data_IF_888784234129
#
_entry.id   IF_888784234129
#
_cell.length_a   1.000
_cell.length_b   1.000
_cell.length_c   1.000
_cell.angle_alpha   90.00
_cell.angle_beta   90.00
_cell.angle_gamma   90.00
#
_symmetry.space_group_name_H-M   'P 1'
#
loop_
_entity.id
_entity.type
_entity.pdbx_description
1 polymer ?
#
# COMPACT_ATOMS: atom_id res chain seq x y z
N UNK A 1 -82.57 -24.23 1.49
CA UNK A 1 -82.64 -22.65 1.35
C UNK A 1 -82.09 -21.94 2.59
N UNK A 2 -81.04 -22.32 3.28
CA UNK A 2 -80.45 -21.55 4.42
C UNK A 2 -79.62 -20.80 4.40
N UNK A 3 -79.03 -19.59 4.58
CA UNK A 3 -77.90 -18.66 4.26
C UNK A 3 -77.11 -18.72 4.95
N UNK A 4 -75.45 -19.10 5.02
CA UNK A 4 -74.55 -19.03 5.73
C UNK A 4 -73.70 -17.61 6.16
N UNK A 5 -73.61 -18.07 7.57
CA UNK A 5 -72.87 -16.95 7.94
C UNK A 5 -70.99 -16.94 8.65
N UNK A 6 -70.82 -16.38 8.52
CA UNK A 6 -69.07 -16.36 8.11
C UNK A 6 -68.62 -16.71 9.63
N UNK A 7 -67.35 -17.20 10.00
CA UNK A 7 -66.84 -17.21 11.01
C UNK A 7 -65.17 -16.57 10.36
N UNK A 8 -64.39 -16.10 11.08
CA UNK A 8 -63.11 -15.60 10.61
C UNK A 8 -62.31 -15.89 11.05
N UNK A 9 -61.21 -16.88 10.52
CA UNK A 9 -60.03 -18.22 10.58
C UNK A 9 -59.04 -16.56 11.13
N UNK A 10 -58.36 -17.08 12.23
CA UNK A 10 -57.16 -16.35 12.68
C UNK A 10 -55.78 -17.05 12.14
N UNK A 11 -55.38 -15.98 11.21
CA UNK A 11 -53.79 -16.53 10.50
C UNK A 11 -53.00 -16.14 11.72
N UNK A 12 -52.60 -16.96 12.41
CA UNK A 12 -50.93 -16.93 12.82
C UNK A 12 -50.07 -16.89 12.12
N UNK A 13 -49.52 -15.63 11.54
CA UNK A 13 -48.05 -15.23 10.59
C UNK A 13 -46.93 -15.97 11.63
N UNK A 14 -46.40 -16.68 11.34
CA UNK A 14 -44.69 -17.31 11.21
C UNK A 14 -43.87 -16.28 10.92
N UNK A 15 -43.27 -15.05 11.93
CA UNK A 15 -41.94 -14.49 11.42
C UNK A 15 -41.10 -15.31 11.43
N UNK A 16 -40.59 -15.81 10.18
CA UNK A 16 -39.11 -16.99 9.89
C UNK A 16 -38.72 -15.45 10.10
N UNK A 17 -37.89 -15.42 11.09
CA UNK A 17 -36.11 -15.07 10.97
C UNK A 17 -35.46 -15.02 10.21
N UNK A 18 -34.92 -14.35 9.33
CA UNK A 18 -34.07 -14.89 8.46
C UNK A 18 -32.60 -14.89 8.78
N UNK A 19 -31.84 -16.39 8.52
CA UNK A 19 -30.31 -16.95 9.21
C UNK A 19 -29.77 -15.12 8.75
N UNK A 20 -29.13 -14.60 10.12
CA UNK A 20 -27.91 -13.54 10.13
C UNK A 20 -27.14 -14.49 10.08
N UNK A 21 -26.18 -13.66 8.96
CA UNK A 21 -25.05 -14.11 8.10
C UNK A 21 -24.57 -14.03 9.31
N UNK A 22 -23.31 -15.32 10.19
CA UNK A 22 -22.85 -15.26 11.00
C UNK A 22 -21.62 -14.86 10.87
N UNK A 23 -20.74 -14.00 11.35
CA UNK A 23 -19.37 -12.98 11.31
C UNK A 23 -18.53 -14.39 11.93
N UNK A 24 -17.50 -14.74 11.05
CA UNK A 24 -16.95 -15.77 11.22
C UNK A 24 -15.86 -15.30 12.63
N UNK A 25 -16.23 -16.01 13.83
CA UNK A 25 -15.32 -15.32 14.64
C UNK A 25 -13.92 -16.06 15.01
N UNK A 26 -13.34 -16.46 13.98
CA UNK A 26 -12.07 -17.28 14.17
C UNK A 26 -11.11 -17.07 12.65
N UNK A 27 -10.18 -16.45 12.76
CA UNK A 27 -9.40 -16.12 11.37
C UNK A 27 -9.36 -17.73 10.73
N UNK A 28 -9.46 -17.07 9.02
CA UNK A 28 -9.40 -18.62 8.31
C UNK A 28 -7.92 -18.83 7.62
N UNK A 29 -7.50 -19.48 7.33
CA UNK A 29 -5.80 -19.39 6.99
C UNK A 29 -5.71 -20.77 6.45
N UNK A 30 -4.71 -20.57 4.98
CA UNK A 30 -3.73 -22.25 4.74
C UNK A 30 -2.75 -21.29 4.70
N UNK A 31 -1.72 -22.40 4.93
CA UNK A 31 -0.03 -22.25 4.71
C UNK A 31 0.14 -21.33 5.27
N UNK A 32 -0.41 -20.81 6.21
CA UNK A 32 -0.06 -19.42 7.23
C UNK A 32 -0.59 -19.93 8.96
N UNK A 33 0.01 -19.23 9.67
CA UNK A 33 -0.55 -19.39 11.41
C UNK A 33 -0.33 -17.69 11.81
N UNK A 34 -1.45 -17.12 12.57
CA UNK A 34 -1.01 -16.28 13.33
C UNK A 34 0.12 -16.49 14.34
N UNK A 35 1.13 -15.29 14.54
CA UNK A 35 1.73 -15.65 15.50
C UNK A 35 1.90 -14.50 17.10
N UNK A 36 1.11 -13.18 16.33
CA UNK A 36 0.61 -12.46 17.51
C UNK A 36 -0.07 -11.04 16.90
N UNK A 37 -0.92 -10.46 18.11
CA UNK A 37 -1.23 -9.33 17.13
C UNK A 37 -1.61 -8.29 18.70
N UNK A 38 -1.63 -7.05 17.71
CA UNK A 38 -1.53 -5.60 18.70
C UNK A 38 -2.90 -4.99 17.99
N UNK A 39 -3.79 -4.73 18.94
CA UNK A 39 -4.52 -3.94 18.30
C UNK A 39 -4.64 -2.34 17.80
N UNK A 40 -3.40 -1.85 18.20
CA UNK A 40 -2.85 -0.42 17.49
C UNK A 40 -4.09 0.74 18.35
N UNK A 41 -4.04 0.59 19.65
CA UNK A 41 -5.80 1.43 20.27
C UNK A 41 -6.49 1.28 19.52
N UNK A 42 -6.90 0.56 18.52
CA UNK A 42 -7.92 0.68 17.62
C UNK A 42 -7.83 1.39 16.47
N UNK A 43 -6.59 2.17 16.08
CA UNK A 43 -6.49 3.10 14.91
C UNK A 43 -6.62 2.39 13.26
N UNK A 44 -7.11 3.09 12.54
CA UNK A 44 -7.04 2.26 11.36
C UNK A 44 -5.80 2.41 10.70
N UNK A 45 -5.05 0.81 10.26
CA UNK A 45 -3.51 1.44 9.99
C UNK A 45 -3.65 1.02 8.26
N UNK A 46 -3.07 1.91 7.61
CA UNK A 46 -2.10 1.77 6.58
C UNK A 46 -1.05 1.34 6.19
N UNK A 47 0.01 1.67 5.89
CA UNK A 47 1.88 1.20 5.57
C UNK A 47 2.53 0.86 7.10
N UNK A 48 2.70 -0.66 7.41
CA UNK A 48 3.68 -0.59 8.46
C UNK A 48 5.23 -1.11 7.56
N UNK A 49 6.12 -0.58 8.19
CA UNK A 49 7.41 -0.88 8.48
C UNK A 49 7.98 -1.01 9.16
N UNK A 50 8.79 -2.62 9.02
CA UNK A 50 9.22 -3.27 9.73
C UNK A 50 10.79 -3.63 9.75
N UNK A 51 11.61 -2.48 10.65
CA UNK A 51 13.23 -1.75 10.76
C UNK A 51 13.81 -2.63 11.61
N UNK A 52 15.01 -2.97 11.01
CA UNK A 52 16.03 -3.54 12.02
C UNK A 52 16.85 -2.59 12.92
N UNK A 53 16.79 -2.22 13.86
CA UNK A 53 17.66 -1.34 14.92
C UNK A 53 18.45 -1.39 15.38
N UNK A 54 19.92 -2.16 14.99
CA UNK A 54 21.25 -3.08 15.95
C UNK A 54 19.87 -4.34 16.19
N UNK A 55 20.17 -4.86 17.14
CA UNK A 55 19.18 -6.34 17.61
C UNK A 55 17.81 -6.05 17.60
N UNK A 56 17.13 -5.05 17.32
CA UNK A 56 15.66 -5.16 17.92
C UNK A 56 14.76 -5.02 16.45
N UNK A 57 13.61 -5.11 16.13
CA UNK A 57 12.80 -5.21 14.94
C UNK A 57 11.80 -4.05 15.68
N UNK A 58 11.61 -2.77 14.75
CA UNK A 58 10.56 -2.07 15.51
C UNK A 58 9.52 -1.87 14.07
N UNK A 59 9.07 -1.91 14.48
CA UNK A 59 7.24 -1.79 13.41
C UNK A 59 7.16 -0.36 13.64
N UNK A 60 6.72 0.77 12.11
CA UNK A 60 6.68 1.62 12.08
C UNK A 60 5.04 1.55 11.28
N UNK A 61 3.75 1.82 12.10
CA UNK A 61 2.62 1.62 11.75
C UNK A 61 2.08 3.07 11.60
N UNK A 62 1.79 3.79 10.07
CA UNK A 62 0.86 4.66 9.72
C UNK A 62 -0.25 4.29 9.84
N UNK A 63 -1.16 5.92 10.14
CA UNK A 63 -2.19 5.64 10.79
C UNK A 63 -3.34 6.65 9.64
N UNK A 64 -4.37 6.05 8.90
CA UNK A 64 -5.39 7.14 8.62
C UNK A 64 -6.01 7.99 9.33
N UNK A 65 -6.80 9.20 8.97
CA UNK A 65 -7.13 10.44 10.01
C UNK A 65 -8.31 9.80 11.17
N UNK A 66 -8.33 10.50 11.77
CA UNK A 66 -9.16 10.13 13.03
C UNK A 66 -8.40 10.79 14.21
N UNK A 67 -9.46 10.16 15.58
CA UNK A 67 -9.04 10.61 16.82
C UNK A 67 -9.16 9.20 17.60
N UNK A 68 -8.22 8.49 18.47
CA UNK A 68 -8.33 7.93 19.29
C UNK A 68 -7.50 7.83 21.09
N UNK A 69 -7.78 7.46 21.94
CA UNK A 69 -7.35 7.85 23.18
C UNK A 69 -6.11 6.67 23.29
N UNK A 70 -5.34 7.67 23.68
CA UNK A 70 -4.07 6.75 23.95
C UNK A 70 -3.42 6.59 25.52
N UNK A 71 -3.22 5.16 25.65
CA UNK A 71 -3.16 4.65 27.18
C UNK A 71 -1.91 5.47 27.40
N UNK A 72 -0.33 5.67 26.90
CA UNK A 72 0.31 5.98 27.57
C UNK A 72 0.19 7.37 28.08
N UNK A 73 -0.51 8.37 27.16
CA UNK A 73 -0.43 9.84 27.61
C UNK A 73 -1.71 10.14 28.46
N UNK A 74 -2.56 9.14 28.09
CA UNK A 74 -3.83 9.18 28.88
C UNK A 74 -5.17 10.89 27.99
N UNK A 75 -4.47 10.57 26.94
CA UNK A 75 -5.06 11.86 26.28
C UNK A 75 -5.78 11.38 25.11
N UNK A 76 -6.72 11.53 24.56
CA UNK A 76 -7.56 11.57 22.76
C UNK A 76 -6.17 12.25 22.05
N UNK A 77 -5.83 11.43 21.13
CA UNK A 77 -4.87 11.97 20.38
C UNK A 77 -5.37 11.88 18.63
N UNK A 78 -5.07 12.58 17.95
CA UNK A 78 -5.21 12.86 16.18
C UNK A 78 -4.33 11.38 16.03
N UNK A 79 -4.84 10.42 15.09
CA UNK A 79 -4.02 9.28 14.48
C UNK A 79 -2.78 9.79 13.37
N UNK A 80 -1.84 9.22 13.62
CA UNK A 80 -0.34 9.39 13.51
C UNK A 80 0.29 8.11 12.96
N UNK A 81 0.88 8.08 14.07
CA UNK A 81 2.07 6.99 13.30
C UNK A 81 2.29 5.73 15.06
N UNK A 82 2.11 4.45 14.82
CA UNK A 82 2.03 4.08 16.23
C UNK A 82 3.59 2.96 15.66
N UNK A 83 4.33 3.62 16.69
CA UNK A 83 5.82 2.35 16.74
C UNK A 83 5.85 1.25 18.21
N UNK A 84 6.29 0.37 17.07
CA UNK A 84 5.93 -0.88 18.22
C UNK A 84 7.35 -2.11 18.03
N UNK A 85 7.93 -2.45 19.25
CA UNK A 85 8.71 -3.53 19.15
C UNK A 85 8.19 -4.91 19.09
N UNK A 86 8.26 -5.55 17.53
CA UNK A 86 8.10 -6.95 17.01
C UNK A 86 8.94 -7.50 16.86
N UNK A 87 10.47 -7.20 18.05
CA UNK A 87 11.39 -8.08 18.15
C UNK A 87 10.70 -9.70 18.82
N UNK A 88 9.51 -9.92 19.61
CA UNK A 88 9.35 -10.66 20.07
C UNK A 88 8.29 -11.07 19.24
N UNK A 89 7.75 -11.59 18.10
CA UNK A 89 6.46 -11.49 17.26
C UNK A 89 5.27 -11.54 17.88
N UNK A 90 5.24 -12.90 19.03
CA UNK A 90 4.12 -13.14 20.08
C UNK A 90 3.61 -12.36 20.59
N UNK A 91 4.28 -10.98 21.13
CA UNK A 91 3.96 -10.47 22.40
C UNK A 91 4.26 -8.83 21.44
N UNK A 92 3.97 -8.47 20.47
CA UNK A 92 3.87 -6.97 20.26
C UNK A 92 4.48 -5.73 21.27
N UNK A 93 5.10 -4.78 21.75
CA UNK A 93 5.08 -3.93 22.63
C UNK A 93 4.88 -2.49 22.02
N UNK A 94 4.24 -1.55 22.28
CA UNK A 94 4.06 -0.41 21.85
C UNK A 94 4.54 0.78 22.56
N UNK A 95 5.52 1.21 22.13
CA UNK A 95 6.40 2.53 22.27
C UNK A 95 6.06 3.27 22.46
N UNK A 96 5.71 4.02 21.41
CA UNK A 96 5.68 5.12 20.97
C UNK A 96 4.04 5.55 19.75
N UNK A 97 3.25 6.66 20.02
CA UNK A 97 2.75 7.19 19.14
C UNK A 97 3.34 8.94 18.67
N UNK A 98 3.15 8.91 17.57
CA UNK A 98 3.38 10.30 16.72
C UNK A 98 2.24 10.40 16.10
N UNK A 99 1.49 11.64 16.61
CA UNK A 99 0.37 12.58 15.98
C UNK A 99 0.72 12.75 14.83
N UNK A 100 -0.63 12.50 14.46
CA UNK A 100 -0.89 13.30 12.61
C UNK A 100 -1.61 14.28 12.24
N UNK A 101 -2.10 14.36 11.17
CA UNK A 101 -3.17 15.62 10.86
C UNK A 101 -4.72 15.30 11.31
N UNK A 102 -5.30 16.78 11.40
CA UNK A 102 -6.82 15.99 11.56
C UNK A 102 -7.52 16.02 10.33
N UNK A 103 -8.71 15.39 10.53
CA UNK A 103 -9.41 14.99 9.53
C UNK A 103 -9.58 13.12 9.52
N UNK A 104 -10.55 13.29 8.91
CA UNK A 104 -11.29 11.52 8.84
C UNK A 104 -10.48 10.54 7.97
N UNK A 105 -10.54 9.24 7.65
CA UNK A 105 -9.98 8.74 6.35
C UNK A 105 -8.41 9.22 5.99
N UNK A 106 -8.33 9.59 4.62
CA UNK A 106 -7.40 9.87 3.94
C UNK A 106 -7.18 11.19 4.43
N UNK A 107 -8.39 12.13 4.87
CA UNK A 107 -8.29 13.14 5.26
C UNK A 107 -7.44 13.57 5.97
N UNK A 108 -6.87 12.80 7.07
CA UNK A 108 -6.01 13.17 7.94
C UNK A 108 -4.85 12.13 8.21
N UNK A 109 -4.52 12.22 9.55
CA UNK A 109 -3.58 10.96 10.05
C UNK A 109 -2.28 11.58 9.53
N UNK A 110 -1.07 10.14 9.55
CA UNK A 110 0.08 10.12 8.78
C UNK A 110 -0.02 8.61 8.56
N UNK A 111 -0.19 8.46 7.33
CA UNK A 111 -0.79 7.08 6.85
C UNK A 111 0.52 6.37 6.00
N UNK A 112 1.57 6.97 5.63
CA UNK A 112 2.64 6.90 4.83
C UNK A 112 3.57 7.22 5.50
N UNK A 113 4.98 5.65 5.62
CA UNK A 113 6.07 6.10 6.56
C UNK A 113 7.12 5.00 5.38
N UNK A 114 8.31 5.75 6.15
CA UNK A 114 9.74 5.18 5.40
C UNK A 114 11.00 5.55 6.47
N UNK A 115 11.44 4.85 6.78
CA UNK A 115 12.68 4.22 7.80
C UNK A 115 14.19 4.12 7.03
N UNK A 116 14.91 4.80 7.62
CA UNK A 116 16.85 4.81 6.94
C UNK A 116 17.30 4.83 8.06
N UNK A 117 18.20 4.12 8.39
CA UNK A 117 19.62 4.66 8.87
C UNK A 117 20.89 5.50 8.65
N UNK A 118 21.03 6.43 9.53
CA UNK A 118 21.60 7.40 8.83
C UNK A 118 22.97 7.04 8.74
N UNK A 119 23.58 5.68 9.05
CA UNK A 119 24.58 4.84 9.08
C UNK A 119 24.87 4.75 6.85
N UNK A 120 23.57 4.46 6.65
CA UNK A 120 23.38 4.17 4.93
C UNK A 120 23.36 5.23 4.64
N UNK A 121 22.56 6.45 4.93
CA UNK A 121 22.40 8.13 3.87
C UNK A 121 23.69 8.36 4.13
N UNK A 122 23.83 8.94 2.63
CA UNK A 122 25.14 9.82 2.30
C UNK A 122 26.00 10.77 3.22
N UNK A 123 24.71 11.74 4.28
CA UNK A 123 25.20 13.11 4.84
C UNK A 123 24.54 13.41 5.92
N UNK A 124 23.77 11.87 6.76
CA UNK A 124 23.26 11.71 8.04
C UNK A 124 23.88 11.68 9.16
N UNK A 125 23.86 11.78 10.14
CA UNK A 125 24.33 11.66 11.24
C UNK A 125 24.38 10.16 11.45
N UNK A 126 25.34 9.19 11.57
CA UNK A 126 25.70 7.81 11.12
C UNK A 126 25.12 7.26 12.25
N UNK A 127 24.64 7.53 13.56
CA UNK A 127 24.39 7.04 14.83
C UNK A 127 22.47 7.23 14.81
N UNK A 128 22.07 8.09 14.16
CA UNK A 128 20.78 8.30 14.28
C UNK A 128 19.97 6.96 13.15
N UNK A 129 18.37 7.03 13.69
CA UNK A 129 17.73 6.19 12.78
C UNK A 129 16.42 7.61 12.20
N UNK A 130 16.17 7.36 11.31
CA UNK A 130 15.21 8.69 10.86
C UNK A 130 13.85 8.13 10.13
N UNK A 131 13.21 8.69 10.55
CA UNK A 131 11.04 7.86 9.85
C UNK A 131 10.49 9.46 8.59
N UNK A 132 10.65 9.03 7.75
CA UNK A 132 10.21 9.51 6.72
C UNK A 132 8.25 9.44 6.77
N UNK A 133 7.95 10.82 7.42
CA UNK A 133 6.43 10.38 6.82
C UNK A 133 5.22 11.33 5.83
N UNK A 134 4.44 11.04 6.08
CA UNK A 134 3.11 12.26 5.58
C UNK A 134 2.65 12.70 6.72
N UNK A 135 2.04 14.17 6.61
CA UNK A 135 1.38 14.43 7.81
C UNK A 135 -0.26 14.59 7.19
N UNK A 136 -0.79 13.76 7.27
CA UNK A 136 -2.13 14.15 6.51
C UNK A 136 -2.02 14.27 4.91
N UNK A 137 -3.36 15.17 4.84
CA UNK A 137 -3.05 16.07 3.33
C UNK A 137 -1.66 17.55 3.12
N UNK A 138 -1.40 17.35 4.15
CA UNK A 138 -0.56 19.18 4.50
C UNK A 138 0.92 18.77 4.31
N UNK A 139 1.55 17.78 4.49
CA UNK A 139 3.15 17.96 4.46
C UNK A 139 3.68 16.46 4.45
N UNK A 140 4.84 16.18 4.31
CA UNK A 140 6.05 15.51 4.46
C UNK A 140 7.04 16.07 6.08
N UNK A 141 7.24 15.18 6.54
CA UNK A 141 8.32 15.02 7.30
C UNK A 141 9.28 14.30 7.56
N UNK A 142 10.09 14.39 8.19
CA UNK A 142 11.25 13.36 8.38
C UNK A 142 11.24 13.58 10.58
N UNK A 143 11.56 12.79 10.99
CA UNK A 143 11.65 12.00 12.45
C UNK A 143 12.92 11.52 13.31
N UNK A 144 13.60 12.38 14.10
CA UNK A 144 14.26 10.99 14.54
C UNK A 144 13.97 10.16 15.10
N UNK A 145 14.54 8.98 15.42
CA UNK A 145 13.44 7.89 15.94
C UNK A 145 14.83 6.85 16.19
N UNK A 146 15.95 7.18 16.63
CA UNK A 146 17.15 6.56 17.27
C UNK A 146 16.48 5.58 18.36
N UNK A 147 16.00 7.06 18.84
CA UNK A 147 14.87 6.45 20.66
C UNK A 147 14.05 6.22 20.42
N UNK A 148 13.31 4.89 19.88
CA UNK A 148 11.91 4.85 19.26
C UNK A 148 10.80 4.93 20.27
N UNK A 149 10.67 5.07 21.74
CA UNK A 149 10.00 5.48 22.77
C UNK A 149 10.16 6.85 23.20
N UNK A 150 11.21 7.40 22.10
CA UNK A 150 10.96 9.29 22.56
C UNK A 150 11.46 9.77 21.12
N UNK A 151 9.92 9.97 19.86
CA UNK A 151 11.11 9.78 18.66
C UNK A 151 10.77 11.80 18.97
N UNK A 152 11.64 12.65 18.19
CA UNK A 152 11.57 13.70 17.92
C UNK A 152 11.50 14.57 16.86
N UNK A 153 10.20 15.56 16.42
CA UNK A 153 10.31 16.04 15.23
C UNK A 153 12.08 16.61 14.57
N UNK A 154 12.39 16.41 13.31
CA UNK A 154 13.45 17.16 13.07
C UNK A 154 13.36 17.83 11.80
N UNK A 155 12.42 17.81 10.95
CA UNK A 155 12.51 18.47 9.77
C UNK A 155 10.99 18.74 9.31
N UNK A 156 10.42 19.30 8.33
CA UNK A 156 9.37 18.90 7.50
C UNK A 156 9.82 19.29 6.03
N UNK A 157 10.23 18.19 5.22
CA UNK A 157 10.55 18.33 4.16
C UNK A 157 10.07 19.21 3.03
N UNK A 158 8.64 19.39 3.24
CA UNK A 158 7.33 20.19 2.18
C UNK A 158 6.28 20.62 2.71
N UNK A 159 5.65 21.62 2.87
CA UNK A 159 4.23 21.84 3.42
C UNK A 159 3.55 22.77 2.66
N UNK A 160 2.39 23.40 3.00
CA UNK A 160 1.49 23.77 1.92
C UNK A 160 0.23 22.88 0.97
N UNK A 161 0.46 21.70 0.97
CA UNK A 161 0.08 20.84 0.17
C UNK A 161 -1.31 20.89 0.80
N UNK A 162 -2.10 20.08 -0.20
CA UNK A 162 -3.79 20.01 0.09
C UNK A 162 -3.63 18.49 -0.45
N UNK A 163 -2.97 18.13 -0.82
CA UNK A 163 -2.80 16.29 -0.60
C UNK A 163 -1.28 15.86 -0.99
N UNK A 164 -1.09 14.76 0.44
CA UNK A 164 -0.10 13.81 0.10
C UNK A 164 -0.73 12.61 -0.29
N UNK A 165 0.34 11.54 -0.56
CA UNK A 165 -0.48 9.89 -0.24
C UNK A 165 0.99 9.07 0.48
N UNK A 166 1.28 8.50 -1.09
CA UNK A 166 2.75 7.24 -0.69
C UNK A 166 4.07 7.99 -0.47
N UNK A 167 5.30 7.52 0.28
CA UNK A 167 6.38 8.39 -0.58
C UNK A 167 7.11 6.69 -0.80
N UNK A 168 8.82 7.16 -1.23
CA UNK A 168 10.04 6.03 -1.77
C UNK A 168 10.83 7.00 -1.08
N UNK A 169 11.78 6.54 -0.15
CA UNK A 169 13.17 6.90 0.15
C UNK A 169 14.25 5.70 0.03
N UNK A 170 15.23 6.34 -0.47
CA UNK A 170 16.16 5.35 -1.11
C UNK A 170 17.34 5.53 -0.18
N UNK A 171 17.67 4.65 0.56
CA UNK A 171 18.35 5.61 2.26
C UNK A 171 20.08 5.14 1.45
N UNK A 172 20.32 4.65 0.43
CA UNK A 172 21.64 4.66 -0.23
C UNK A 172 21.61 5.78 -0.77
N UNK A 173 21.31 6.21 -1.73
CA UNK A 173 21.24 7.64 -2.25
C UNK A 173 20.73 8.64 -1.36
N UNK A 174 19.60 8.30 -0.94
CA UNK A 174 19.04 9.76 0.15
C UNK A 174 17.93 10.49 -0.73
N UNK A 175 17.67 9.93 -1.96
CA UNK A 175 16.58 10.40 -2.65
C UNK A 175 15.24 9.94 -2.32
N UNK A 176 14.79 10.71 -1.75
CA UNK A 176 13.04 10.91 -2.03
C UNK A 176 12.06 11.32 -2.99
N UNK A 177 11.28 10.43 -3.34
CA UNK A 177 9.92 10.47 -3.79
C UNK A 177 8.49 10.87 -3.22
N UNK A 178 8.01 11.85 -3.25
CA UNK A 178 6.91 12.59 -2.10
C UNK A 178 5.70 12.35 -3.05
N UNK A 179 4.72 11.42 -2.89
CA UNK A 179 3.66 11.77 -3.78
C UNK A 179 2.87 12.72 -2.98
N UNK A 180 2.49 13.98 -3.91
CA UNK A 180 1.73 15.13 -3.27
C UNK A 180 1.20 15.95 -4.18
N UNK A 181 0.35 17.07 -3.91
CA UNK A 181 -0.18 17.85 -4.76
C UNK A 181 0.38 18.81 -5.76
N UNK A 182 -0.04 19.03 -6.75
CA UNK A 182 0.66 20.21 -7.69
C UNK A 182 1.08 21.27 -7.22
N UNK A 183 0.56 21.86 -5.62
CA UNK A 183 0.70 22.89 -5.47
C UNK A 183 2.21 23.31 -5.26
N UNK A 184 2.54 24.45 -5.03
CA UNK A 184 1.41 25.62 -5.59
C UNK A 184 1.40 25.72 -7.63
N UNK A 185 2.36 25.07 -7.84
CA UNK A 185 2.59 25.20 -9.55
C UNK A 185 1.71 25.06 -10.23
N UNK A 186 0.07 24.85 -10.05
CA UNK A 186 -1.19 24.49 -10.76
C UNK A 186 -0.96 23.77 -11.89
N UNK A 187 -0.56 22.39 -11.24
CA UNK A 187 -0.29 21.09 -12.26
C UNK A 187 -2.12 20.31 -11.87
N UNK A 188 -2.00 19.81 -13.18
CA UNK A 188 -3.55 19.14 -13.77
C UNK A 188 -3.85 17.74 -12.90
N UNK A 189 -3.40 17.62 -11.71
CA UNK A 189 -3.95 15.99 -11.70
C UNK A 189 -3.74 16.78 -9.63
N UNK A 190 -4.24 16.18 -9.05
CA UNK A 190 -4.52 15.59 -7.47
C UNK A 190 -3.30 15.08 -7.27
N UNK A 191 -2.65 13.73 -7.65
CA UNK A 191 -1.25 13.80 -7.46
C UNK A 191 -0.34 13.59 -8.06
N UNK A 192 1.01 14.08 -8.11
CA UNK A 192 2.24 14.42 -8.20
C UNK A 192 3.39 14.00 -7.72
N UNK A 193 4.66 13.16 -8.08
CA UNK A 193 5.64 13.23 -7.13
C UNK A 193 6.88 14.68 -7.20
N UNK A 194 6.75 14.77 -5.86
CA UNK A 194 7.63 16.41 -5.28
C UNK A 194 8.91 15.37 -5.22
N UNK A 195 10.50 15.64 -5.89
CA UNK A 195 11.55 14.74 -5.51
C UNK A 195 12.52 15.79 -4.61
N UNK A 196 13.11 14.83 -3.52
CA UNK A 196 13.86 15.97 -3.10
C UNK A 196 15.20 14.93 -2.65
N UNK A 197 16.32 15.49 -2.31
CA UNK A 197 17.67 14.90 -1.98
C UNK A 197 17.39 15.38 -0.28
N UNK A 198 17.27 13.86 0.38
CA UNK A 198 17.46 13.53 2.11
C UNK A 198 18.22 13.23 2.28
N UNK A 199 19.70 13.12 1.88
CA UNK A 199 20.92 12.51 1.82
C UNK A 199 21.19 12.68 3.31
N UNK A 200 21.07 14.25 3.44
CA UNK A 200 21.27 14.56 4.57
C UNK A 200 19.71 15.59 5.24
N UNK A 201 18.90 14.59 5.81
CA UNK A 201 17.43 14.93 6.55
C UNK A 201 17.61 15.74 7.29
N UNK A 202 18.42 16.77 7.76
CA UNK A 202 18.07 17.30 8.55
C UNK A 202 17.81 18.81 7.53
N UNK A 203 18.77 18.72 6.10
CA UNK A 203 18.67 19.62 5.23
C UNK A 203 18.22 19.40 4.35
N UNK A 204 16.81 18.84 3.87
CA UNK A 204 16.17 18.28 2.67
C UNK A 204 16.21 19.47 1.32
N UNK A 205 16.53 18.80 0.21
CA UNK A 205 17.36 19.65 -0.98
C UNK A 205 15.79 19.63 -1.86
N UNK A 206 14.87 20.39 -2.18
CA UNK A 206 14.40 20.13 -3.69
C UNK A 206 15.38 19.66 -4.73
N UNK A 207 14.83 18.22 -5.64
CA UNK A 207 14.97 18.37 -6.99
C UNK A 207 14.44 19.04 -7.86
N UNK A 208 13.25 18.39 -8.04
CA UNK A 208 11.67 18.24 -9.66
C UNK A 208 10.68 18.01 -8.93
N UNK A 209 9.25 18.86 -9.42
CA UNK A 209 8.00 17.80 -10.05
C UNK A 209 8.79 17.27 -10.92
N UNK A 210 7.83 15.83 -10.82
CA UNK A 210 7.58 15.11 -11.83
C UNK A 210 6.07 14.40 -11.77
N UNK A 211 5.44 14.01 -12.95
CA UNK A 211 4.78 13.29 -13.10
C UNK A 211 4.50 13.22 -14.89
N UNK A 212 3.13 12.52 -15.09
CA UNK A 212 3.14 12.22 -16.95
C UNK A 212 3.11 13.62 -17.58
N UNK A 213 3.48 13.62 -18.52
CA UNK A 213 3.03 14.39 -19.63
C UNK A 213 1.61 14.76 -19.65
N UNK A 214 1.57 15.82 -19.81
CA UNK A 214 -0.17 16.20 -19.89
C UNK A 214 -0.83 16.76 -18.46
N UNK A 215 0.50 16.45 -17.50
CA UNK A 215 -0.30 17.19 -15.71
C UNK A 215 0.42 18.24 -16.01
N UNK A 216 1.75 18.82 -16.29
CA UNK A 216 2.01 20.04 -16.53
C UNK A 216 1.27 21.27 -16.47
N UNK A 217 1.86 21.76 -15.60
CA UNK A 217 1.36 23.78 -15.50
C UNK A 217 1.12 24.03 -17.05
N UNK A 218 0.34 24.31 -17.77
CA UNK A 218 -0.13 25.09 -19.12
C UNK A 218 -0.61 24.15 -20.41
N UNK A 219 -0.40 22.96 -19.71
CA UNK A 219 -1.12 22.32 -20.64
C UNK A 219 -2.43 21.53 -20.72
N UNK A 220 -2.41 21.68 -21.83
CA UNK A 220 -4.15 21.40 -22.43
C UNK A 220 -5.08 19.43 -23.06
N UNK A 221 -5.64 19.92 -23.22
CA UNK A 221 -6.65 18.50 -23.37
C UNK A 221 -6.78 17.80 -22.19
N UNK A 222 -7.37 16.66 -21.81
CA UNK A 222 -7.55 15.76 -21.43
C UNK A 222 -6.61 15.31 -20.19
N UNK A 223 -6.10 15.10 -18.63
CA UNK A 223 -4.79 15.05 -18.22
C UNK A 223 -4.91 13.92 -17.76
N UNK A 224 -4.33 13.09 -17.66
CA UNK A 224 -3.54 11.51 -17.10
C UNK A 224 -3.77 11.18 -16.06
N UNK A 225 -4.17 10.62 -15.25
CA UNK A 225 -4.64 9.98 -13.79
C UNK A 225 -3.26 10.32 -13.03
N UNK A 226 -3.47 10.96 -11.73
CA UNK A 226 -2.66 11.06 -11.12
C UNK A 226 -1.62 9.52 -10.43
N UNK A 227 -0.54 9.61 -9.99
CA UNK A 227 0.38 8.90 -9.52
C UNK A 227 -0.30 8.49 -8.34
N UNK A 228 -0.28 7.08 -8.16
CA UNK A 228 -0.47 6.43 -6.60
C UNK A 228 1.24 6.19 -6.09
N UNK A 229 1.71 5.71 -6.25
CA UNK A 229 3.35 5.40 -5.61
C UNK A 229 4.30 5.09 -6.56
N UNK A 230 5.49 5.60 -6.11
CA UNK A 230 7.12 5.02 -6.91
C UNK A 230 7.73 3.59 -6.04
N UNK A 231 8.11 2.78 -6.82
CA UNK A 231 8.90 2.30 -5.94
C UNK A 231 10.33 2.28 -6.71
N UNK A 232 11.36 2.66 -6.24
CA UNK A 232 12.78 2.49 -6.86
C UNK A 232 14.10 1.41 -6.53
N UNK A 233 14.27 1.02 -7.85
CA UNK A 233 15.17 -0.49 -7.81
C UNK A 233 16.20 -0.17 -8.39
N UNK A 234 17.71 -0.48 -8.39
CA UNK A 234 18.77 0.20 -9.09
C UNK A 234 18.77 1.22 -9.87
N UNK A 235 19.07 1.50 -10.77
CA UNK A 235 18.76 2.49 -11.31
C UNK A 235 17.52 3.05 -12.22
N UNK A 236 15.82 2.29 -11.62
CA UNK A 236 14.79 2.27 -11.99
C UNK A 236 14.02 3.03 -11.31
N UNK A 237 13.07 3.82 -11.19
CA UNK A 237 12.39 3.81 -11.13
C UNK A 237 10.29 3.54 -11.35
N UNK A 238 9.31 2.83 -10.73
CA UNK A 238 8.49 2.54 -11.40
C UNK A 238 7.23 3.22 -11.01
N UNK A 239 6.83 3.82 -11.66
CA UNK A 239 5.50 4.60 -11.20
C UNK A 239 4.24 3.34 -11.29
N UNK A 240 3.05 3.76 -10.29
CA UNK A 240 1.82 3.61 -10.74
C UNK A 240 1.16 4.67 -10.73
N UNK A 241 0.39 4.99 -11.95
CA UNK A 241 -0.84 5.84 -12.06
C UNK A 241 -2.35 5.00 -11.76
N UNK A 242 -3.04 5.86 -12.12
CA UNK A 242 -4.52 5.70 -11.84
C UNK A 242 -4.97 4.67 -11.26
N UNK A 243 -5.25 4.79 -9.84
CA UNK A 243 -5.19 3.72 -8.76
C UNK A 243 -6.24 2.32 -9.27
N UNK A 244 -7.42 2.93 -9.73
CA UNK A 244 -8.45 1.76 -9.87
C UNK A 244 -9.32 1.80 -10.93
N UNK A 245 -8.23 2.85 -11.62
CA UNK A 245 -8.76 2.69 -13.51
C UNK A 245 -7.89 3.49 -14.38
N UNK A 246 -8.03 3.69 -15.25
CA UNK A 246 -6.93 4.35 -16.20
C UNK A 246 -5.66 4.15 -16.21
N UNK A 247 -5.30 3.10 -16.07
CA UNK A 247 -4.24 2.89 -15.43
C UNK A 247 -2.86 2.97 -15.82
N UNK A 248 -1.36 3.10 -15.65
CA UNK A 248 -0.03 3.55 -16.02
C UNK A 248 0.67 2.78 -15.32
N UNK A 249 1.60 2.29 -16.00
CA UNK A 249 3.35 1.89 -15.60
C UNK A 249 3.95 2.41 -16.27
N UNK A 250 4.70 2.95 -15.45
CA UNK A 250 6.28 4.03 -15.99
C UNK A 250 7.35 3.56 -15.47
N UNK A 251 8.22 3.36 -16.19
CA UNK A 251 9.59 2.95 -15.97
C UNK A 251 10.50 3.80 -16.58
N UNK A 252 10.91 4.41 -15.81
CA UNK A 252 11.81 5.98 -15.58
C UNK A 252 13.55 5.28 -15.13
N UNK A 253 14.31 5.96 -16.09
CA UNK A 253 15.51 6.40 -15.60
C UNK A 253 16.20 7.18 -14.53
N UNK A 254 16.34 6.70 -13.43
CA UNK A 254 16.75 7.41 -12.16
C UNK A 254 18.10 8.54 -12.34
N UNK A 255 18.84 7.96 -13.03
CA UNK A 255 20.04 8.93 -13.36
C UNK A 255 19.45 9.83 -14.35
N UNK A 256 19.14 10.08 -15.21
CA UNK A 256 18.33 11.49 -16.52
C UNK A 256 17.12 11.59 -15.31
N UNK A 257 16.40 10.98 -14.67
CA UNK A 257 15.21 11.95 -14.06
C UNK A 257 15.91 13.34 -12.95
N UNK A 258 17.00 12.40 -12.27
CA UNK A 258 17.85 13.74 -11.50
C UNK A 258 18.56 14.27 -12.45
N UNK A 259 19.10 13.89 -13.12
CA UNK A 259 19.90 15.41 -14.20
C UNK A 259 19.30 16.43 -14.58
N UNK A 260 18.55 15.73 -15.24
CA UNK A 260 17.63 16.46 -16.57
C UNK A 260 17.69 16.08 -17.81
N UNK A 261 17.18 16.80 -18.72
CA UNK A 261 17.48 17.24 -20.56
C UNK A 261 18.71 18.05 -20.44
N UNK A 262 19.88 17.03 -20.78
CA UNK A 262 20.84 18.20 -21.09
C UNK A 262 20.50 19.16 -22.19
N UNK A 263 19.81 19.08 -23.47
CA UNK A 263 19.20 19.21 -24.53
C UNK A 263 18.66 20.87 -24.36
N UNK A 264 18.04 20.57 -23.19
CA UNK A 264 16.88 21.51 -22.41
C UNK A 264 17.94 22.75 -21.48
N UNK A 265 17.43 23.84 -21.66
CA UNK A 265 17.66 25.16 -21.39
C UNK A 265 17.35 25.28 -19.75
N UNK A 266 16.26 24.74 -19.16
CA UNK A 266 16.06 24.47 -17.93
C UNK A 266 15.54 22.96 -17.70
N UNK A 267 17.33 21.76 -17.82
CA UNK A 267 16.67 20.26 -17.91
C UNK A 267 15.56 19.87 -16.69
N UNK A 268 15.08 20.80 -15.85
CA UNK A 268 14.23 19.98 -14.74
C UNK A 268 12.86 20.34 -15.04
N UNK A 269 12.66 21.43 -15.21
CA UNK A 269 11.49 22.43 -15.83
C UNK A 269 10.15 21.29 -15.97
N UNK A 270 8.96 21.37 -15.82
CA UNK A 270 8.16 20.51 -15.64
C UNK A 270 7.51 20.83 -16.99
N UNK A 271 8.22 20.49 -18.49
CA UNK A 271 7.86 20.64 -19.74
C UNK A 271 7.01 19.49 -19.98
N UNK A 272 6.72 18.98 -21.13
CA UNK A 272 6.46 17.70 -21.76
C UNK A 272 7.45 17.21 -21.98
N UNK A 273 8.51 17.77 -22.62
CA UNK A 273 9.70 17.25 -23.17
C UNK A 273 10.67 16.42 -22.14
N UNK A 274 10.66 17.26 -21.13
CA UNK A 274 11.38 16.99 -20.06
C UNK A 274 10.65 16.53 -19.39
N UNK A 275 9.57 16.01 -19.06
CA UNK A 275 8.55 14.64 -18.08
C UNK A 275 8.96 13.55 -18.99
N UNK A 276 9.23 13.52 -20.45
CA UNK A 276 9.50 12.54 -21.16
C UNK A 276 10.93 11.73 -21.07
N UNK A 277 11.55 12.82 -21.40
CA UNK A 277 13.33 12.78 -21.22
C UNK A 277 13.85 11.49 -20.24
N UNK A 278 13.50 11.34 -19.38
CA UNK A 278 13.72 10.23 -17.66
C UNK A 278 12.90 8.93 -18.14
N UNK A 279 11.52 8.52 -19.31
CA UNK A 279 11.28 7.19 -19.81
C UNK A 279 11.76 6.47 -20.58
N UNK A 280 11.89 5.48 -20.23
CA UNK A 280 12.31 4.22 -20.68
C UNK A 280 11.33 3.84 -21.61
N UNK A 281 10.45 3.15 -20.61
CA UNK A 281 9.12 2.37 -21.16
C UNK A 281 7.77 2.90 -20.38
N UNK A 282 6.81 2.17 -21.31
CA UNK A 282 5.76 3.05 -20.42
C UNK A 282 4.41 1.34 -21.03
N UNK A 283 3.68 1.49 -19.87
CA UNK A 283 2.54 0.48 -20.03
C UNK A 283 1.12 1.18 -20.06
N UNK A 284 0.06 1.45 -20.82
CA UNK A 284 -1.22 1.76 -20.69
C UNK A 284 -1.82 1.14 -20.71
N UNK A 285 -2.72 0.89 -19.58
CA UNK A 285 -3.74 -0.26 -18.99
C UNK A 285 -5.19 -0.17 -19.32
N UNK A 286 -5.77 -0.97 -19.71
CA UNK A 286 -7.34 -0.85 -20.10
C UNK A 286 -7.98 -0.15 -19.15
N UNK A 287 -9.02 0.65 -19.46
CA UNK A 287 -9.44 1.72 -18.79
C UNK A 287 -10.21 1.49 -17.63
N UNK A 288 -10.75 0.03 -17.32
CA UNK A 288 -11.37 -0.76 -15.97
C UNK A 288 -10.07 -0.98 -14.82
N UNK A 289 -8.88 -0.69 -15.35
CA UNK A 289 -7.78 -1.45 -14.30
C UNK A 289 -6.77 -0.16 -14.04
N UNK A 290 -6.18 -0.15 -12.81
CA UNK A 290 -4.95 0.76 -12.37
C UNK A 290 -3.73 0.46 -11.80
N UNK A 291 -3.05 0.96 -11.53
CA UNK A 291 -1.39 0.71 -10.80
C UNK A 291 -1.77 1.34 -9.56
N UNK A 292 -1.63 0.78 -8.59
CA UNK A 292 -1.78 0.88 -7.11
C UNK A 292 -0.22 0.67 -6.91
N UNK A 293 0.38 -0.67 -6.87
CA UNK A 293 1.66 -0.63 -6.58
C UNK A 293 2.26 -1.54 -7.87
N UNK A 294 3.44 -0.76 -8.00
CA UNK A 294 4.53 -1.21 -9.02
C UNK A 294 5.97 -1.77 -8.61
N UNK A 295 5.81 -3.11 -7.74
CA UNK A 295 7.08 -3.64 -7.56
C UNK A 295 7.90 -4.49 -8.23
N UNK A 296 8.55 -4.46 -8.72
CA UNK A 296 9.67 -4.83 -9.20
C UNK A 296 10.70 -6.09 -8.70
N UNK A 297 11.03 -6.89 -9.92
CA UNK A 297 10.86 -8.46 -9.88
C UNK A 297 11.86 -8.51 -10.98
N UNK A 298 13.30 -8.33 -10.38
CA UNK A 298 14.38 -8.55 -11.46
C UNK A 298 15.16 -9.47 -11.38
N UNK A 299 15.72 -10.09 -12.15
CA UNK A 299 17.02 -11.29 -12.29
C UNK A 299 15.90 -12.92 -11.67
N UNK A 300 14.78 -12.54 -12.34
CA UNK A 300 13.94 -14.05 -11.91
C UNK A 300 14.44 -15.19 -12.91
N UNK A 301 14.74 -16.42 -12.45
CA UNK A 301 15.36 -17.36 -13.48
C UNK A 301 13.69 -18.35 -13.33
N UNK A 302 13.23 -18.09 -14.86
CA UNK A 302 12.14 -18.89 -15.35
C UNK A 302 12.54 -20.51 -15.74
N UNK A 303 12.12 -20.90 -14.75
CA UNK A 303 12.83 -22.85 -14.62
C UNK A 303 12.02 -23.42 -15.68
N UNK A 304 10.55 -22.98 -16.49
CA UNK A 304 10.02 -23.84 -17.66
C UNK A 304 11.01 -23.40 -18.74
N UNK A 305 11.67 -22.38 -19.06
CA UNK A 305 12.45 -21.80 -19.72
C UNK A 305 14.45 -22.46 -19.40
N UNK A 306 14.46 -23.32 -18.83
CA UNK A 306 15.82 -23.59 -18.59
C UNK A 306 16.62 -24.38 -20.01
N UNK A 307 15.58 -24.90 -20.99
CA UNK A 307 16.36 -25.55 -21.93
C UNK A 307 16.14 -24.62 -23.26
N UNK A 308 15.61 -23.83 -23.00
CA UNK A 308 15.90 -22.51 -23.85
C UNK A 308 17.14 -22.05 -24.49
N UNK A 309 17.27 -21.30 -25.34
CA UNK A 309 18.54 -20.96 -25.91
C UNK A 309 18.19 -19.39 -25.65
N UNK A 310 17.69 -19.12 -24.89
CA UNK A 310 16.92 -17.37 -24.68
C UNK A 310 16.30 -16.94 -23.46
N UNK A 311 16.10 -16.42 -22.65
CA UNK A 311 14.87 -15.95 -21.99
C UNK A 311 14.43 -16.56 -20.57
N UNK A 312 15.80 -17.38 -20.55
CA UNK A 312 15.91 -18.08 -18.83
C UNK A 312 15.94 -17.18 -17.49
N UNK A 313 16.65 -16.19 -18.16
CA UNK A 313 16.28 -14.82 -16.68
C UNK A 313 15.43 -13.54 -17.44
N UNK A 314 14.30 -13.56 -16.61
CA UNK A 314 14.05 -12.09 -17.32
C UNK A 314 12.89 -11.09 -16.06
N UNK A 315 13.15 -9.75 -16.06
CA UNK A 315 12.74 -8.57 -15.50
C UNK A 315 10.80 -8.72 -15.37
N UNK A 316 10.52 -8.70 -14.35
CA UNK A 316 8.94 -8.20 -14.03
C UNK A 316 9.10 -7.23 -13.16
N UNK A 317 7.40 -6.55 -13.45
CA UNK A 317 6.81 -6.17 -12.51
C UNK A 317 5.82 -6.56 -12.08
N UNK A 318 5.06 -6.77 -10.15
CA UNK A 318 4.15 -6.77 -9.91
C UNK A 318 3.19 -5.70 -9.97
N UNK A 319 2.33 -5.47 -11.09
CA UNK A 319 1.37 -4.44 -10.96
C UNK A 319 0.45 -4.42 -10.28
N UNK A 320 -0.10 -4.33 -8.97
CA UNK A 320 -1.28 -4.09 -8.46
C UNK A 320 -2.09 -2.83 -8.43
N UNK A 321 -3.02 -3.85 -9.08
CA UNK A 321 -4.41 -2.14 -8.98
C UNK A 321 -5.59 -2.04 -7.52
N UNK A 322 -6.26 -1.45 -7.66
CA UNK A 322 -7.19 -1.11 -6.44
C UNK A 322 -8.40 -1.49 -6.51
N UNK A 323 -8.92 -2.06 -5.40
CA UNK A 323 -10.48 -1.95 -5.23
C UNK A 323 -11.03 -0.93 -4.37
N UNK A 324 -11.80 -0.02 -5.04
CA UNK A 324 -12.58 1.24 -3.96
C UNK A 324 -13.62 0.80 -3.85
N UNK A 325 -14.59 -0.26 -4.25
CA UNK A 325 -15.39 0.03 -3.94
C UNK A 325 -15.99 -1.21 -2.70
N UNK A 326 -17.16 -1.28 -2.13
CA UNK A 326 -17.71 -2.13 -1.07
C UNK A 326 -18.50 -3.08 -1.75
N UNK A 327 -18.35 -4.53 -1.23
CA UNK A 327 -19.63 -5.39 -1.78
C UNK A 327 -19.85 -5.41 -3.24
N UNK A 328 -18.41 -5.38 -3.98
CA UNK A 328 -17.76 -5.85 -5.53
C UNK A 328 -18.73 -4.52 -6.08
N UNK A 329 -19.05 -3.81 -6.15
CA UNK A 329 -19.95 -2.50 -6.77
C UNK A 329 -19.20 -1.85 -7.91
N UNK A 330 -18.19 -2.61 -8.51
CA UNK A 330 -16.71 -2.32 -9.52
C UNK A 330 -15.99 -3.56 -10.19
N UNK A 331 -15.70 -3.01 -11.61
CA UNK A 331 -15.12 -4.06 -12.23
C UNK A 331 -13.88 -4.67 -11.74
N UNK A 332 -14.24 -5.79 -11.54
CA UNK A 332 -13.21 -6.36 -10.90
C UNK A 332 -11.56 -6.37 -10.94
N UNK A 333 -10.87 -5.63 -10.32
CA UNK A 333 -9.54 -5.32 -9.70
C UNK A 333 -8.64 -6.80 -9.85
N UNK A 334 -7.76 -6.21 -10.20
CA UNK A 334 -6.58 -7.48 -10.82
C UNK A 334 -4.95 -7.40 -10.36
N UNK A 335 -4.19 -8.40 -10.01
CA UNK A 335 -2.78 -8.60 -10.29
C UNK A 335 -2.16 -8.77 -11.33
N UNK A 336 -0.93 -7.77 -11.82
CA UNK A 336 -1.05 -8.48 -13.04
C UNK A 336 0.79 -8.28 -12.89
N UNK A 337 1.50 -9.40 -13.52
CA UNK A 337 3.11 -9.32 -13.58
C UNK A 337 3.45 -9.45 -15.32
N UNK A 338 3.73 -8.26 -15.36
CA UNK A 338 4.37 -7.36 -16.59
C UNK A 338 5.88 -7.56 -16.99
N UNK A 339 6.19 -8.23 -17.76
CA UNK A 339 7.48 -8.77 -18.13
C UNK A 339 8.19 -7.17 -18.80
N UNK A 340 9.24 -6.83 -18.13
CA UNK A 340 9.83 -6.23 -17.93
C UNK A 340 11.06 -6.10 -19.12
N UNK A 341 11.79 -7.49 -19.30
CA UNK A 341 12.96 -7.78 -20.10
C UNK A 341 12.91 -7.06 -20.87
N UNK A 342 12.25 -6.05 -21.84
CA UNK A 342 12.63 -5.76 -22.71
C UNK A 342 12.06 -3.80 -21.80
N UNK A 343 12.63 -3.68 -21.21
CA UNK A 343 12.05 -2.06 -20.82
C UNK A 343 11.21 -1.29 -21.63
N UNK A 344 11.63 -1.46 -22.27
CA UNK A 344 11.08 -0.22 -23.46
C UNK A 344 9.95 -1.02 -24.08
N UNK A 345 8.78 -2.42 -23.49
CA UNK A 345 7.95 -2.95 -24.34
C UNK A 345 7.48 -3.92 -23.03
N UNK A 346 7.14 -3.20 -22.11
CA UNK A 346 6.47 -3.89 -21.24
C UNK A 346 5.14 -4.32 -21.46
N UNK A 347 5.03 -5.52 -20.77
CA UNK A 347 3.88 -6.11 -21.36
C UNK A 347 3.48 -7.09 -20.23
N UNK A 348 1.80 -7.27 -19.96
CA UNK A 348 1.09 -8.18 -18.82
C UNK A 348 1.21 -10.01 -19.92
N UNK A 349 1.79 -10.33 -18.98
CA UNK A 349 2.01 -11.91 -19.61
C UNK A 349 1.13 -12.78 -18.58
N UNK A 350 0.65 -12.23 -17.48
CA UNK A 350 -0.30 -13.31 -16.62
C UNK A 350 -0.83 -12.50 -15.58
N UNK A 351 -2.31 -12.71 -14.79
CA UNK A 351 -2.96 -11.96 -13.77
C UNK A 351 -3.33 -12.94 -12.85
N UNK A 352 -3.34 -12.44 -11.41
CA UNK A 352 -4.05 -12.91 -10.20
C UNK A 352 -5.05 -12.57 -10.02
N UNK A 353 -5.92 -12.91 -9.37
CA UNK A 353 -6.78 -12.91 -8.63
C UNK A 353 -7.59 -14.14 -7.69
N UNK A 354 -8.46 -13.61 -6.50
CA UNK A 354 -8.93 -14.11 -5.86
C UNK A 354 -10.18 -14.61 -6.32
N UNK A 355 -10.84 -16.23 -6.54
CA UNK A 355 -12.26 -16.88 -6.47
C UNK A 355 -13.30 -15.59 -5.58
N UNK A 356 -14.35 -15.42 -6.42
CA UNK A 356 -15.26 -14.14 -5.15
C UNK A 356 -15.73 -15.04 -4.22
N UNK A 357 -16.06 -16.49 -4.12
CA UNK A 357 -17.04 -17.04 -3.07
C UNK A 357 -18.32 -16.09 -2.30
N UNK A 358 -17.79 -16.58 -0.94
CA UNK A 358 -18.82 -15.17 -0.33
C UNK A 358 -18.08 -13.90 0.25
N UNK A 359 -17.19 -13.28 -0.49
CA UNK A 359 -16.60 -11.99 0.07
C UNK A 359 -16.82 -10.78 -0.91
N UNK A 360 -18.30 -10.91 -1.39
CA UNK A 360 -18.86 -10.07 -1.99
C UNK A 360 -19.93 -9.87 -0.87
N UNK A 361 -20.26 -10.69 -0.17
CA UNK A 361 -21.61 -10.69 0.59
C UNK A 361 -20.75 -10.28 2.09
N UNK A 362 -19.83 -10.97 2.57
CA UNK A 362 -18.98 -10.49 4.19
C UNK A 362 -19.02 -9.13 4.43
N UNK A 363 -19.36 -8.19 3.14
CA UNK A 363 -18.88 -6.64 3.42
C UNK A 363 -17.74 -6.32 2.77
N UNK A 364 -17.29 -4.85 3.06
CA UNK A 364 -16.79 -3.79 2.48
C UNK A 364 -15.85 -4.15 1.57
N UNK A 365 -14.63 -4.02 1.26
CA UNK A 365 -13.81 -3.84 0.05
C UNK A 365 -13.53 -5.38 -0.31
N UNK A 366 -13.38 -5.72 -1.92
CA UNK A 366 -12.85 -7.17 -1.71
C UNK A 366 -12.07 -7.08 -2.94
N UNK A 367 -11.24 -7.49 -3.11
CA UNK A 367 -10.48 -6.98 -4.43
C UNK A 367 -8.65 -6.74 -3.74
N UNK A 368 -7.88 -7.09 -4.47
CA UNK A 368 -6.34 -6.53 -4.45
C UNK A 368 -6.33 -4.99 -3.90
N UNK A 369 -5.48 -4.53 -2.86
CA UNK A 369 -4.82 -3.36 -3.11
C UNK A 369 -3.38 -2.99 -3.09
N UNK A 370 -2.40 -3.66 -2.01
CA UNK A 370 -1.67 -3.62 -2.51
C UNK A 370 -0.32 -4.94 -2.29
N UNK A 371 0.89 -5.09 -2.83
CA UNK A 371 2.03 -5.95 -2.45
C UNK A 371 2.40 -5.50 -1.19
N UNK A 372 3.69 -6.55 -0.73
CA UNK A 372 4.68 -6.10 0.36
C UNK A 372 5.59 -5.16 -0.60
N UNK A 373 6.10 -4.27 0.01
CA UNK A 373 7.62 -3.49 -0.70
C UNK A 373 8.84 -3.49 -0.23
N UNK A 374 9.17 -4.69 0.68
CA UNK A 374 10.26 -5.04 1.50
C UNK A 374 10.54 -5.89 0.09
N UNK A 375 11.85 -5.86 -0.50
CA UNK A 375 13.04 -6.93 -1.22
C UNK A 375 13.59 -8.09 -0.29
N UNK A 376 13.20 -8.32 1.34
CA UNK A 376 14.14 -9.24 1.39
C UNK A 376 14.25 -10.68 1.32
N UNK A 377 16.00 -11.19 0.86
CA UNK A 377 15.88 -12.25 0.32
C UNK A 377 15.08 -13.74 0.71
N UNK A 378 14.61 -13.57 1.38
CA UNK A 378 13.56 -14.68 2.04
C UNK A 378 12.16 -15.21 0.74
N UNK A 379 12.15 -14.16 0.08
CA UNK A 379 10.58 -14.29 -0.20
C UNK A 379 10.38 -13.90 -1.53
N UNK A 380 12.00 -12.43 -2.25
CA UNK A 380 12.06 -12.13 -3.38
C UNK A 380 12.52 -13.31 -4.26
N UNK A 381 11.53 -12.91 -5.03
CA UNK A 381 11.79 -13.43 -6.60
C UNK A 381 11.18 -14.87 -6.58
N UNK A 382 10.27 -15.47 -5.06
CA UNK A 382 9.80 -16.91 -5.08
C UNK A 382 8.41 -16.22 -4.32
N UNK A 383 7.88 -15.59 -3.48
CA UNK A 383 6.77 -15.46 -3.41
C UNK A 383 6.29 -13.99 -3.06
N UNK A 384 5.35 -13.40 -3.45
CA UNK A 384 4.51 -12.26 -3.44
C UNK A 384 3.90 -11.90 -2.30
N UNK A 385 3.51 -11.47 -1.44
CA UNK A 385 2.72 -11.27 -0.24
C UNK A 385 1.59 -9.94 -0.96
N UNK A 386 0.34 -10.35 -1.17
CA UNK A 386 -1.02 -9.37 -1.14
C UNK A 386 -1.64 -8.97 -0.25
N UNK A 387 -2.24 -8.27 0.16
CA UNK A 387 -3.11 -7.38 0.50
C UNK A 387 -4.31 -7.34 -0.07
N UNK A 388 -5.61 -7.81 0.34
CA UNK A 388 -7.18 -8.22 -0.43
C UNK A 388 -7.83 -7.79 0.44
N UNK A 389 -8.13 -6.53 1.30
CA UNK A 389 -8.99 -6.58 2.10
C UNK A 389 -9.59 -6.92 2.78
N UNK A 390 -11.28 -7.47 2.65
CA UNK A 390 -12.00 -8.80 3.55
C UNK A 390 -11.20 -10.20 3.41
N UNK A 391 -10.48 -10.31 2.27
CA UNK A 391 -10.00 -12.02 1.48
C UNK A 391 -8.51 -11.84 2.34
N UNK A 392 -7.94 -10.46 2.86
CA UNK A 392 -6.69 -10.88 3.82
C UNK A 392 -5.56 -10.93 3.28
N UNK A 393 -4.63 -11.26 3.42
CA UNK A 393 -3.15 -11.59 2.71
C UNK A 393 -3.40 -12.77 1.81
N UNK A 394 -2.95 -12.79 0.76
CA UNK A 394 -2.43 -14.14 -0.53
C UNK A 394 -1.12 -13.48 -0.60
N UNK A 395 -0.60 -15.44 -0.42
CA UNK A 395 1.01 -15.83 -0.62
C UNK A 395 0.57 -16.43 -2.00
N UNK A 396 1.38 -15.58 -2.73
CA UNK A 396 1.38 -16.09 -4.31
C UNK A 396 3.07 -16.56 -4.90
N UNK A 397 2.96 -17.27 -5.09
CA UNK A 397 4.35 -17.87 -5.64
C UNK A 397 4.29 -17.65 -7.30
N UNK A 398 5.38 -17.11 -7.67
CA UNK A 398 5.72 -15.97 -8.71
C UNK A 398 6.96 -16.64 -9.51
N UNK A 399 7.34 -17.84 -9.24
CA UNK A 399 8.61 -18.63 -9.71
C UNK A 399 8.15 -18.96 -11.51
N UNK A 400 7.44 -19.32 -11.30
CA UNK A 400 6.41 -19.34 -12.72
C UNK A 400 5.80 -18.35 -12.61
N UNK A 401 6.49 -16.77 -13.42
CA UNK A 401 5.38 -15.84 -13.77
C UNK A 401 4.63 -15.64 -14.81
N UNK A 402 4.25 -16.91 -15.50
CA UNK A 402 3.31 -16.65 -16.32
C UNK A 402 1.96 -17.76 -16.13
N UNK A 403 2.05 -18.38 -15.12
CA UNK A 403 1.04 -18.78 -14.14
C UNK A 403 1.31 -19.09 -12.57
N UNK A 404 0.83 -17.43 -12.36
CA UNK A 404 1.01 -17.26 -10.53
C UNK A 404 -0.10 -18.20 -10.21
N UNK A 405 0.64 -18.65 -8.72
CA UNK A 405 -0.26 -19.46 -8.12
C UNK A 405 -0.73 -19.28 -6.63
N UNK A 406 -2.08 -18.85 -6.04
CA UNK A 406 -1.95 -18.92 -4.78
C UNK A 406 -1.18 -19.88 -3.56
N UNK A 407 -0.45 -20.21 -2.58
CA UNK A 407 0.37 -20.92 -2.18
C UNK A 407 -0.10 -20.72 -0.35
N UNK A 408 -0.86 -20.01 -0.18
CA UNK A 408 -1.34 -19.40 1.51
C UNK A 408 -2.27 -18.48 1.31
N UNK A 409 -2.99 -18.09 2.90
CA UNK A 409 -3.50 -17.30 2.77
C UNK A 409 -3.93 -17.12 4.25
N UNK A 410 -3.90 -16.03 4.66
CA UNK A 410 -4.36 -15.67 6.37
C UNK A 410 -5.75 -14.32 6.14
N UNK A 411 -6.62 -14.75 6.81
CA UNK A 411 -7.42 -14.01 6.99
C UNK A 411 -8.28 -13.22 8.12
N UNK A 412 -7.46 -12.65 8.78
CA UNK A 412 -7.83 -12.06 10.08
C UNK A 412 -9.29 -12.42 10.60
N UNK A 413 -9.48 -12.59 12.08
CA UNK A 413 -11.03 -12.88 12.67
C UNK A 413 -11.50 -10.97 13.10
N UNK A 414 -12.60 -10.88 12.85
CA UNK A 414 -13.17 -9.06 13.38
C UNK A 414 -13.03 -9.63 14.71
N UNK A 415 -12.63 -8.15 15.57
CA UNK A 415 -13.01 -7.78 16.92
C UNK A 415 -13.89 -7.18 17.59
N UNK A 416 -14.08 -6.54 18.52
CA UNK A 416 -14.86 -5.46 18.75
C UNK A 416 -14.58 -4.16 18.64
N UNK A 417 -13.23 -4.03 17.73
CA UNK A 417 -12.88 -3.10 17.23
C UNK A 417 -12.86 -2.25 15.86
N UNK A 418 -13.25 -3.52 15.08
CA UNK A 418 -13.71 -3.65 13.70
C UNK A 418 -14.31 -2.55 13.31
N UNK A 419 -14.34 -1.69 12.59
CA UNK A 419 -15.02 -0.53 12.27
C UNK A 419 -15.96 -1.41 11.08
N UNK A 420 -17.64 -0.73 11.03
CA UNK A 420 -18.53 -0.95 10.02
C UNK A 420 -18.17 -0.61 8.67
N UNK A 421 -18.60 -1.12 7.61
CA UNK A 421 -18.31 -0.92 6.66
C UNK A 421 -19.91 -0.91 5.65
N UNK A 422 -20.05 -0.02 5.39
CA UNK A 422 -21.40 0.60 4.47
C UNK A 422 -21.30 0.48 3.13
N UNK A 423 -22.33 0.28 2.42
CA UNK A 423 -23.18 0.71 1.06
C UNK A 423 -24.34 1.49 0.82
N UNK A 424 -24.66 1.90 0.21
CA UNK A 424 -25.96 2.82 -0.06
C UNK A 424 -26.93 1.56 -1.09
N UNK A 425 -27.82 1.76 -0.65
CA UNK A 425 -29.14 0.14 -1.11
C UNK A 425 -29.96 0.80 -1.30
N UNK A 426 -30.80 1.35 -2.13
CA UNK A 426 -32.21 2.09 -2.57
C UNK A 426 -32.01 3.12 -1.82
N UNK A 427 -31.03 4.27 -1.35
CA UNK A 427 -31.17 5.04 -0.80
C UNK A 427 -30.97 5.05 1.08
N UNK A 428 -30.84 3.55 1.60
CA UNK A 428 -30.85 3.29 2.91
C UNK A 428 -29.71 2.65 3.02
N UNK A 429 -28.42 3.15 4.12
CA UNK A 429 -27.49 2.48 4.33
C UNK A 429 -27.49 1.08 5.23
N UNK A 430 -26.73 0.36 4.42
CA UNK A 430 -26.65 -1.21 5.12
C UNK A 430 -25.24 -1.37 5.29
N UNK A 431 -25.02 -1.26 6.72
CA UNK A 431 -23.52 -1.90 7.41
C UNK A 431 -23.27 -3.11 7.76
N UNK A 432 -21.95 -3.50 7.15
CA UNK A 432 -21.41 -4.78 7.78
C UNK A 432 -20.15 -4.96 8.46
N UNK A 433 -19.64 -5.73 9.29
CA UNK A 433 -18.85 -5.75 10.14
C UNK A 433 -17.84 -6.50 9.08
N UNK A 434 -16.85 -5.83 8.79
CA UNK A 434 -15.31 -6.70 8.06
C UNK A 434 -13.93 -6.22 8.12
N UNK A 435 -13.17 -7.17 8.26
CA UNK A 435 -12.21 -6.79 8.08
C UNK A 435 -11.58 -6.26 6.57
N UNK A 436 -10.54 -5.27 6.87
CA UNK A 436 -9.47 -5.02 5.43
C UNK A 436 -8.48 -4.72 5.70
N UNK A 437 -7.99 -5.99 5.44
CA UNK A 437 -6.44 -6.00 5.18
C UNK A 437 -5.60 -5.07 4.28
N UNK A 438 -5.61 -4.09 4.62
CA UNK A 438 -5.09 -3.02 3.87
C UNK A 438 -3.69 -2.76 2.73
N UNK A 439 -2.76 -2.86 3.77
CA UNK A 439 -1.36 -3.43 3.62
C UNK A 439 -0.88 -4.57 4.29
N UNK A 440 0.40 -5.21 3.19
CA UNK A 440 0.74 -6.13 3.89
C UNK A 440 2.43 -5.71 4.01
N UNK A 441 3.48 -5.88 4.75
CA UNK A 441 4.57 -6.11 4.71
C UNK A 441 5.39 -7.64 5.07
N UNK A 442 6.78 -7.56 4.88
CA UNK A 442 7.28 -8.69 5.01
C UNK A 442 8.99 -8.14 5.89
N UNK A 443 9.52 -9.00 6.59
CA UNK A 443 11.10 -8.56 6.98
C UNK A 443 11.53 -9.79 7.25
N UNK A 444 13.22 -10.09 7.28
CA UNK A 444 14.26 -10.98 7.06
C UNK A 444 14.33 -11.86 7.22
N UNK A 445 13.34 -11.98 8.84
CA UNK A 445 12.94 -13.28 9.70
C UNK A 445 12.21 -14.27 8.76
N UNK A 446 11.70 -13.48 7.84
CA UNK A 446 10.31 -14.20 7.32
C UNK A 446 8.88 -14.26 7.67
N UNK A 447 8.38 -13.53 8.71
CA UNK A 447 7.14 -12.99 9.24
C UNK A 447 6.36 -11.92 8.14
N UNK A 448 4.76 -11.86 8.43
CA UNK A 448 4.21 -11.44 7.19
C UNK A 448 3.81 -10.87 8.13
N UNK A 449 3.47 -8.99 7.96
CA UNK A 449 2.42 -7.96 8.98
C UNK A 449 1.36 -7.41 8.25
N UNK A 450 0.16 -7.56 8.64
CA UNK A 450 -1.14 -6.61 7.57
C UNK A 450 -1.55 -6.18 8.91
N UNK A 451 -1.83 -4.65 8.08
CA UNK A 451 -2.01 -3.58 8.73
C UNK A 451 -3.73 -3.58 8.22
N UNK A 452 -4.12 -3.52 9.14
CA UNK A 452 -5.84 -3.34 8.91
C UNK A 452 -6.53 -1.84 9.23
N UNK A 453 -7.18 -1.16 7.64
CA UNK A 453 -7.76 -0.15 7.95
C UNK A 453 -9.17 -0.19 8.73
N UNK A 454 -9.89 -1.38 8.92
CA UNK A 454 -10.82 -0.98 10.02
C UNK A 454 -10.37 -1.33 11.09
N UNK A 455 -9.59 -0.87 11.52
CA UNK A 455 -9.45 -0.98 13.36
C UNK A 455 -8.86 -2.18 13.59
N UNK A 456 -9.01 -3.39 12.79
CA UNK A 456 -9.09 -4.73 13.69
C UNK A 456 -6.95 -5.01 14.14
N UNK A 457 -6.11 -4.37 13.59
CA UNK A 457 -5.12 -3.51 14.26
C UNK A 457 -3.94 -4.12 13.15
N UNK A 458 -2.75 -4.83 13.85
CA UNK A 458 -1.60 -5.32 13.35
C UNK A 458 -1.62 -6.94 13.90
N UNK A 459 -1.52 -7.53 12.88
CA UNK A 459 -1.40 -8.86 12.76
C UNK A 459 0.24 -9.87 12.11
N UNK A 460 0.91 -10.00 13.05
CA UNK A 460 1.66 -10.97 12.56
C UNK A 460 1.74 -12.36 12.04
N UNK A 461 1.99 -12.73 10.73
CA UNK A 461 1.84 -14.02 10.84
C UNK A 461 3.11 -14.90 10.50
N UNK A 462 3.48 -16.12 10.51
CA UNK A 462 4.41 -17.01 10.12
C UNK A 462 3.69 -18.08 8.73
N UNK A 463 4.43 -17.77 7.58
CA UNK A 463 4.03 -18.61 6.35
C UNK A 463 4.77 -20.48 6.89
N UNK A 464 4.09 -21.27 6.33
CA UNK A 464 3.82 -22.58 6.67
C UNK A 464 3.86 -22.79 5.26
N UNK A 465 4.09 -24.68 5.47
CA UNK A 465 4.35 -25.01 3.92
C UNK A 465 5.13 -24.31 3.10
N UNK A 466 4.42 -24.45 1.65
CA UNK A 466 4.58 -24.13 0.52
C UNK A 466 4.64 -21.90 0.68
N UNK A 467 3.99 -21.45 1.45
CA UNK A 467 4.16 -20.29 1.79
C UNK A 467 5.77 -19.49 2.62
N UNK A 468 6.63 -20.71 2.89
CA UNK A 468 7.80 -20.49 3.55
C UNK A 468 8.51 -20.17 2.62
N UNK A 469 8.37 -20.05 1.03
CA UNK A 469 9.61 -19.58 -0.06
C UNK A 469 10.36 -20.58 0.03
N UNK A 470 10.42 -21.96 0.85
CA UNK A 470 11.34 -23.00 0.58
C UNK A 470 11.41 -23.43 -1.04
N UNK A 471 11.84 -24.65 -1.18
CA UNK A 471 12.17 -24.79 -2.62
C UNK A 471 10.69 -25.82 -3.05
#
# INVERSE_FOLDING_TARGET
>A
MRIARWLPALLVGLVLAAPGVALSPRSEAQNMRLLGHHDLQARSAYQPVIHRQGERFIAYVGHHGGTRPNPLTGRDELNGTSILDVSEPRAPKYLAHIPGAPGDAEAGGASMVRVCDGRTLPRADRTKTYLLRTLGPLAHEVWDVTEPTRPTHLTTVVSGLGHTHKNWWECDSGIAYLVSDGRPAGWRTNRMTKIYDLGDPARPRFVRDFGLAGQEPGSTGTAPEGVHGPIALKNRVYFAYGTGARGVLQIVDRARLLAGDPGSPAPLAPTAANLRYPEVGRLDMAPDWGGHTSFPILGLTVTEFMASSKGVVRDFVLLVSESLRNECQETRQLSFLVDITTESKPFPVSTFQVPAGDFCERGGRFGPHSSNESFAPVYYGKVVFIAYFNAGVRAVDIRDPFRPREVGYFIPAVTPNTDRRCVEVFGASRCKIAIQTNNVEIDERGYVYLADRASTGLHIVEPTGPARGGS
#
